data_IF_490251310793
#
_entry.id   IF_490251310793
#
_cell.length_a   1.000
_cell.length_b   1.000
_cell.length_c   1.000
_cell.angle_alpha   90.00
_cell.angle_beta   90.00
_cell.angle_gamma   90.00
#
_symmetry.space_group_name_H-M   'P 1'
#
loop_
_entity.id
_entity.type
_entity.pdbx_description
1 polymer ?
#
# COMPACT_ATOMS: atom_id res chain seq x y z
N UNK A 1 24.30 -4.48 -10.30
CA UNK A 1 24.28 -5.75 -9.72
C UNK A 1 23.31 -6.47 -10.86
N UNK A 2 22.88 -7.36 -10.62
CA UNK A 2 21.86 -8.05 -10.88
C UNK A 2 20.51 -7.76 -9.69
N UNK A 3 19.42 -8.42 -10.30
CA UNK A 3 18.18 -8.66 -9.55
C UNK A 3 18.58 -9.95 -8.61
N UNK A 4 19.10 -10.60 -8.98
CA UNK A 4 19.43 -12.40 -8.27
C UNK A 4 20.32 -11.84 -7.15
N UNK A 5 21.47 -11.25 -7.76
CA UNK A 5 22.46 -10.97 -6.90
C UNK A 5 22.35 -9.91 -6.01
N UNK A 6 21.58 -9.09 -5.58
CA UNK A 6 20.44 -8.17 -4.60
C UNK A 6 20.32 -8.89 -3.63
N UNK A 7 18.67 -10.00 -4.21
CA UNK A 7 17.93 -10.92 -3.41
C UNK A 7 18.86 -12.22 -2.11
N UNK A 8 20.27 -12.59 -3.36
CA UNK A 8 20.54 -13.27 -2.21
C UNK A 8 21.71 -12.40 -1.36
N UNK A 9 22.04 -11.23 -1.68
CA UNK A 9 22.68 -10.42 0.01
C UNK A 9 21.82 -10.01 0.64
N UNK A 10 20.46 -9.86 0.22
CA UNK A 10 19.56 -9.40 1.36
C UNK A 10 18.87 -10.64 2.25
N UNK A 11 19.01 -12.30 1.31
CA UNK A 11 18.91 -13.32 2.11
C UNK A 11 20.18 -13.45 2.68
N UNK A 12 21.47 -13.10 2.63
CA UNK A 12 22.54 -13.81 3.13
C UNK A 12 22.35 -12.68 4.52
N UNK A 13 22.07 -11.23 4.43
CA UNK A 13 22.25 -10.20 5.75
C UNK A 13 21.05 -10.94 6.91
N UNK A 14 19.93 -11.65 5.93
CA UNK A 14 18.53 -11.67 6.62
C UNK A 14 19.48 -12.79 7.86
N UNK A 15 20.10 -14.10 6.86
CA UNK A 15 20.41 -15.38 7.84
C UNK A 15 21.20 -15.12 8.55
N UNK A 16 22.37 -13.88 8.79
CA UNK A 16 23.51 -13.90 9.58
C UNK A 16 22.61 -13.09 10.76
N UNK A 17 21.44 -12.88 10.77
CA UNK A 17 20.59 -12.37 12.17
C UNK A 17 20.97 -10.94 11.86
N UNK A 18 21.10 -9.83 11.33
CA UNK A 18 21.27 -8.63 11.22
C UNK A 18 19.86 -7.86 11.36
N UNK A 19 18.71 -8.74 10.65
CA UNK A 19 17.35 -8.08 11.47
C UNK A 19 16.55 -8.48 13.07
N UNK A 20 17.39 -9.36 13.29
CA UNK A 20 16.53 -9.84 14.25
C UNK A 20 16.38 -8.68 15.29
N UNK A 21 17.40 -8.09 16.23
CA UNK A 21 17.22 -7.16 16.90
C UNK A 21 15.63 -6.19 16.85
N UNK A 22 15.15 -5.80 17.52
CA UNK A 22 14.09 -4.81 17.70
C UNK A 22 14.62 -3.76 17.52
N UNK A 23 15.76 -3.30 18.12
CA UNK A 23 16.56 -1.68 17.75
C UNK A 23 17.05 -1.86 16.66
N UNK A 24 17.63 -2.66 15.90
CA UNK A 24 17.67 -3.11 14.37
C UNK A 24 16.31 -2.21 13.59
N UNK A 25 15.33 -3.00 13.73
CA UNK A 25 14.12 -2.84 13.38
C UNK A 25 13.23 -1.45 12.95
N UNK A 26 13.50 -0.47 14.71
CA UNK A 26 12.95 0.37 15.09
C UNK A 26 14.05 1.93 14.40
N UNK A 27 15.35 1.57 14.33
CA UNK A 27 16.03 2.33 13.23
C UNK A 27 15.49 2.72 11.97
N UNK A 28 15.48 1.00 11.28
CA UNK A 28 14.97 0.99 10.08
C UNK A 28 13.31 1.84 9.54
N UNK A 29 13.16 1.96 10.63
CA UNK A 29 11.19 2.65 11.19
C UNK A 29 11.74 3.79 11.45
N UNK A 30 12.47 3.95 11.73
CA UNK A 30 12.58 5.81 11.75
C UNK A 30 13.57 6.40 10.57
N UNK A 31 14.76 5.41 9.65
CA UNK A 31 15.13 5.81 8.26
C UNK A 31 13.64 6.25 7.65
N UNK A 32 12.87 5.00 7.45
CA UNK A 32 11.53 5.46 6.88
C UNK A 32 10.51 6.47 6.86
N UNK A 33 10.55 7.36 8.12
CA UNK A 33 9.72 8.21 9.08
C UNK A 33 10.58 9.49 8.02
N UNK A 34 12.08 9.23 8.69
CA UNK A 34 13.16 10.41 8.04
C UNK A 34 12.49 10.51 6.43
N UNK A 35 12.86 9.75 5.73
CA UNK A 35 12.66 9.76 4.29
C UNK A 35 11.39 10.23 3.94
N UNK A 36 10.34 9.79 4.73
CA UNK A 36 8.54 10.43 4.33
C UNK A 36 8.85 11.94 4.61
N UNK A 37 9.22 12.56 5.56
CA UNK A 37 9.54 13.74 5.98
C UNK A 37 10.32 14.68 5.42
N UNK A 38 11.54 14.36 5.08
CA UNK A 38 12.79 15.33 4.15
C UNK A 38 12.10 15.40 2.84
N UNK A 39 12.01 14.33 2.39
CA UNK A 39 11.40 13.98 0.72
C UNK A 39 10.07 14.66 0.16
N UNK A 40 8.76 14.75 1.12
CA UNK A 40 7.35 14.63 1.03
C UNK A 40 7.12 15.47 0.37
N UNK A 41 8.03 16.63 -0.60
CA UNK A 41 7.45 17.56 -1.64
C UNK A 41 7.57 16.97 -2.63
N UNK A 42 9.01 16.29 -2.63
CA UNK A 42 9.31 15.45 -3.90
C UNK A 42 8.14 14.77 -4.41
N UNK A 43 7.51 13.53 -3.62
CA UNK A 43 7.11 12.47 -3.66
C UNK A 43 5.33 13.18 -3.95
N UNK A 44 5.22 14.26 -3.22
CA UNK A 44 3.76 14.72 -3.66
C UNK A 44 3.50 15.69 -4.86
N UNK A 45 4.61 16.10 -5.18
CA UNK A 45 4.90 16.40 -6.78
C UNK A 45 5.14 15.34 -7.72
N UNK A 46 5.80 14.23 -7.75
CA UNK A 46 5.46 13.25 -8.47
C UNK A 46 4.50 12.43 -8.66
N UNK A 47 3.93 12.60 -7.31
CA UNK A 47 2.14 12.02 -7.80
C UNK A 47 1.15 13.13 -8.36
N UNK A 48 1.36 14.26 -8.41
CA UNK A 48 0.91 15.28 -8.93
C UNK A 48 1.07 15.24 -10.23
N UNK A 49 2.64 14.73 -11.23
CA UNK A 49 2.94 14.62 -12.44
C UNK A 49 2.30 13.19 -13.09
N UNK A 50 2.07 12.07 -12.04
CA UNK A 50 1.51 11.00 -12.67
C UNK A 50 -0.50 11.11 -12.44
N UNK A 51 -0.96 11.35 -11.57
CA UNK A 51 -2.42 11.73 -11.50
C UNK A 51 -3.20 13.28 -11.26
N UNK A 52 -2.59 13.98 -11.08
CA UNK A 52 -2.95 14.95 -11.08
C UNK A 52 -3.67 15.20 -9.89
N UNK A 53 -3.49 14.85 -8.69
CA UNK A 53 -3.70 15.00 -7.49
C UNK A 53 -2.98 15.62 -6.61
N UNK A 54 -3.48 16.98 -6.65
CA UNK A 54 -3.08 18.12 -5.73
C UNK A 54 -1.88 17.56 -4.26
N UNK A 55 -0.60 18.12 -4.06
CA UNK A 55 0.08 18.00 -3.44
C UNK A 55 -0.51 17.92 -1.84
N UNK A 56 -0.97 18.68 -1.48
CA UNK A 56 -2.03 18.41 -0.21
C UNK A 56 -2.95 17.48 -0.04
N UNK A 57 -3.55 16.58 -0.94
CA UNK A 57 -3.99 15.74 -1.00
C UNK A 57 -3.52 14.72 -0.77
N UNK A 58 -2.33 14.47 -1.84
CA UNK A 58 -1.54 13.49 -1.47
C UNK A 58 -0.78 13.40 -0.37
N UNK A 59 -0.16 14.61 0.41
CA UNK A 59 0.62 14.62 1.24
C UNK A 59 -0.56 14.07 2.74
N UNK A 60 -1.68 14.21 2.79
CA UNK A 60 -3.10 13.52 3.76
C UNK A 60 -3.06 12.25 3.32
N UNK A 61 -3.40 11.71 1.91
CA UNK A 61 -3.66 10.65 1.87
C UNK A 61 -2.60 9.42 1.70
N UNK A 62 -1.33 9.62 1.49
CA UNK A 62 -0.78 8.87 1.23
C UNK A 62 1.27 9.35 2.63
N UNK A 63 1.42 10.34 2.40
CA UNK A 63 2.78 10.30 2.87
C UNK A 63 2.39 10.45 4.88
N UNK A 64 1.17 10.93 5.30
CA UNK A 64 0.53 11.65 6.69
C UNK A 64 0.42 9.95 7.24
N UNK A 65 -0.32 9.11 6.46
CA UNK A 65 -1.30 7.97 6.73
C UNK A 65 0.12 7.32 6.76
N UNK A 66 1.57 6.91 5.95
CA UNK A 66 2.78 6.39 6.25
C UNK A 66 3.25 6.12 7.45
N UNK A 67 3.58 8.23 7.83
CA UNK A 67 4.39 8.34 9.01
C UNK A 67 3.08 7.72 10.52
N UNK A 68 2.38 7.81 9.91
CA UNK A 68 1.21 7.37 11.55
C UNK A 68 1.48 6.40 12.08
N UNK A 69 1.68 5.31 10.75
CA UNK A 69 1.45 3.95 10.83
C UNK A 69 2.88 3.71 11.39
N UNK A 70 3.64 4.53 10.79
CA UNK A 70 5.07 4.03 11.74
C UNK A 70 5.10 4.38 12.97
N UNK A 71 4.95 5.46 13.32
CA UNK A 71 4.76 6.22 14.77
C UNK A 71 4.01 4.93 15.17
N UNK A 72 2.68 4.49 15.55
CA UNK A 72 1.99 3.88 16.00
C UNK A 72 3.17 2.67 16.24
N UNK A 73 3.33 1.55 14.48
CA UNK A 73 4.60 0.55 15.63
C UNK A 73 5.56 1.31 16.02
N UNK A 74 6.08 1.86 16.27
CA UNK A 74 7.07 2.14 16.98
C UNK A 74 6.59 2.39 18.31
N UNK A 75 5.84 2.70 18.77
CA UNK A 75 5.12 2.46 20.15
C UNK A 75 4.71 0.91 20.20
N UNK A 76 4.37 0.11 19.79
CA UNK A 76 3.92 -0.92 20.04
C UNK A 76 4.89 -1.94 19.40
N UNK A 77 5.66 -2.30 19.10
CA UNK A 77 6.78 -2.88 18.00
C UNK A 77 7.27 -4.02 19.35
N UNK A 78 8.19 -3.74 20.58
CA UNK A 78 7.84 -4.27 21.39
C UNK A 78 7.16 -5.38 22.25
N UNK A 79 5.72 -5.00 22.38
CA UNK A 79 4.88 -5.62 22.87
C UNK A 79 4.09 -6.75 20.98
N UNK A 80 3.73 -6.10 20.50
CA UNK A 80 3.94 -7.30 19.49
C UNK A 80 4.80 -8.30 19.30
N UNK A 81 6.28 -7.98 19.13
CA UNK A 81 7.48 -9.12 19.29
C UNK A 81 7.37 -9.84 20.45
N UNK A 82 7.18 -9.37 21.60
CA UNK A 82 6.82 -10.04 22.86
C UNK A 82 6.25 -11.89 22.53
N UNK A 83 6.74 -12.68 22.91
CA UNK A 83 5.93 -14.14 23.36
C UNK A 83 4.92 -14.35 23.83
N UNK A 84 4.03 -14.67 23.18
CA UNK A 84 2.67 -14.84 23.46
C UNK A 84 2.23 -16.37 24.31
N UNK A 85 2.20 -16.03 25.74
CA UNK A 85 1.64 -17.42 26.62
C UNK A 85 0.71 -17.97 26.27
N UNK A 86 0.04 -18.96 26.09
CA UNK A 86 -1.09 -19.59 25.93
C UNK A 86 -1.86 -20.84 26.25
N UNK A 87 -2.94 -20.92 26.36
CA UNK A 87 -3.71 -22.02 27.34
C UNK A 87 -2.59 -23.95 27.40
N UNK A 88 -3.11 -23.76 28.31
CA UNK A 88 -2.66 -25.13 28.91
C UNK A 88 -3.46 -26.17 28.63
N UNK A 89 -3.24 -27.53 28.42
CA UNK A 89 -3.67 -28.89 28.55
C UNK A 89 -4.04 -29.29 29.32
N UNK A 90 -4.66 -30.56 29.92
CA UNK A 90 -3.80 -31.25 30.47
C UNK A 90 -2.72 -32.40 30.46
N UNK A 91 -2.83 -32.51 28.98
CA UNK A 91 -1.21 -33.32 28.39
C UNK A 91 -0.33 -31.89 28.57
N UNK A 92 -0.14 -30.77 28.49
CA UNK A 92 0.55 -30.07 28.66
C UNK A 92 1.04 -29.25 30.27
N UNK A 93 0.79 -29.81 31.11
CA UNK A 93 0.00 -28.60 32.23
C UNK A 93 1.39 -28.66 32.82
N UNK A 94 2.48 -29.18 33.17
CA UNK A 94 4.09 -28.47 33.41
C UNK A 94 4.89 -28.22 32.47
N UNK A 95 4.28 -27.81 30.98
CA UNK A 95 4.88 -26.82 30.19
C UNK A 95 4.63 -25.37 30.07
N UNK A 96 5.03 -24.85 29.34
CA UNK A 96 4.71 -23.05 29.20
C UNK A 96 4.64 -22.97 27.77
N UNK A 97 3.35 -23.62 27.36
CA UNK A 97 3.46 -23.25 25.48
C UNK A 97 3.28 -22.21 25.48
N UNK A 98 3.96 -21.44 24.10
CA UNK A 98 4.35 -19.98 23.52
C UNK A 98 3.48 -19.77 22.57
N UNK A 99 3.37 -18.25 21.35
CA UNK A 99 3.62 -18.34 20.40
C UNK A 99 4.71 -17.08 20.36
N UNK A 100 6.14 -17.44 19.20
CA UNK A 100 7.19 -16.62 19.18
C UNK A 100 7.00 -16.47 17.87
N UNK A 101 6.85 -15.08 17.42
CA UNK A 101 7.16 -14.66 15.98
C UNK A 101 8.83 -14.09 15.68
N UNK A 102 8.34 -14.97 14.63
CA UNK A 102 9.90 -14.79 13.75
C UNK A 102 9.59 -14.40 12.24
N UNK A 103 10.63 -13.11 12.01
CA UNK A 103 10.29 -13.10 10.30
C UNK A 103 10.38 -14.31 9.66
N UNK A 104 10.14 -13.94 8.10
CA UNK A 104 9.81 -14.72 7.24
C UNK A 104 11.06 -14.68 6.30
N UNK A 105 11.62 -13.48 6.04
CA UNK A 105 12.78 -13.53 5.36
C UNK A 105 12.78 -12.27 4.32
N UNK A 106 12.96 -12.99 3.09
CA UNK A 106 13.21 -11.99 2.19
C UNK A 106 11.47 -11.58 1.57
N UNK A 107 11.27 -10.26 1.35
CA UNK A 107 9.73 -10.16 1.40
C UNK A 107 9.43 -9.18 -0.17
N UNK A 108 8.50 -9.40 -1.07
CA UNK A 108 8.53 -8.81 -1.96
C UNK A 108 7.32 -7.57 -2.11
N UNK A 109 7.78 -6.37 -2.65
CA UNK A 109 6.42 -6.08 -2.50
C UNK A 109 6.03 -5.08 -4.06
N UNK A 110 4.98 -5.65 -4.87
CA UNK A 110 4.47 -5.18 -5.71
C UNK A 110 3.26 -4.59 -5.63
N UNK A 111 3.57 -3.25 -6.11
CA UNK A 111 2.46 -1.81 -5.64
C UNK A 111 1.63 -1.41 -7.02
N UNK A 112 0.67 -0.85 -7.08
CA UNK A 112 -0.13 -0.28 -7.93
C UNK A 112 0.46 1.06 -7.95
N UNK A 113 -0.32 1.97 -9.04
CA UNK A 113 -0.43 3.08 -10.04
C UNK A 113 -0.85 3.98 -8.71
N UNK A 114 -2.41 3.51 -8.20
CA UNK A 114 -2.97 4.94 -7.99
C UNK A 114 -2.95 5.19 -6.52
N UNK A 115 -2.33 4.85 -5.60
CA UNK A 115 -1.70 5.17 -4.41
C UNK A 115 -0.02 4.87 -4.35
N UNK A 116 0.33 5.40 -5.19
CA UNK A 116 1.95 4.58 -5.57
C UNK A 116 2.80 4.97 -4.70
N UNK A 117 2.31 6.09 -3.89
CA UNK A 117 3.57 5.96 -2.40
C UNK A 117 3.16 4.83 -1.27
N UNK A 118 1.85 5.27 -0.85
CA UNK A 118 1.54 4.59 0.72
C UNK A 118 1.37 2.89 0.08
N UNK A 119 0.72 2.37 -0.87
CA UNK A 119 0.70 1.46 -1.33
C UNK A 119 2.43 0.52 -1.25
N UNK A 120 3.06 1.37 -1.61
CA UNK A 120 4.21 0.94 -0.84
C UNK A 120 5.04 0.63 0.54
N UNK A 121 4.61 1.98 0.66
CA UNK A 121 5.77 2.39 2.08
C UNK A 121 4.66 1.57 3.54
N UNK A 122 3.43 1.49 3.35
CA UNK A 122 2.42 1.15 4.46
C UNK A 122 2.55 -0.76 4.22
N UNK A 123 2.99 -1.92 3.49
CA UNK A 123 3.34 -2.84 3.43
C UNK A 123 4.61 -2.89 3.89
N UNK A 124 5.47 -1.47 3.38
CA UNK A 124 7.11 -1.54 4.11
C UNK A 124 7.29 -1.52 5.36
N UNK A 125 6.92 -0.88 6.00
CA UNK A 125 6.45 -0.63 7.11
C UNK A 125 6.30 -1.89 8.15
N UNK A 126 5.06 -2.92 7.86
CA UNK A 126 5.11 -3.77 8.41
C UNK A 126 6.14 -5.19 7.99
N UNK A 127 6.67 -4.90 6.80
CA UNK A 127 7.51 -5.46 6.59
C UNK A 127 9.25 -5.61 7.32
N UNK A 128 9.47 -4.59 7.92
CA UNK A 128 10.43 -4.00 8.65
C UNK A 128 10.43 -4.29 9.73
N UNK A 129 9.45 -4.00 10.51
CA UNK A 129 8.89 -3.96 12.08
C UNK A 129 8.85 -5.86 12.46
N UNK A 130 8.71 -6.35 11.09
CA UNK A 130 8.44 -7.97 11.46
C UNK A 130 9.91 -8.58 11.00
N UNK A 131 10.68 -8.15 10.96
CA UNK A 131 12.28 -8.05 10.53
C UNK A 131 12.54 -8.68 9.26
N UNK A 132 12.21 -8.57 8.05
CA UNK A 132 12.13 -8.67 7.25
C UNK A 132 13.54 -8.34 6.21
N UNK A 133 13.94 -8.25 5.22
CA UNK A 133 14.55 -7.64 4.26
C UNK A 133 13.91 -7.78 2.86
N UNK A 134 13.78 -6.32 2.12
CA UNK A 134 12.57 -5.93 1.10
C UNK A 134 12.82 -6.02 -0.30
N UNK A 135 12.42 -6.18 -1.16
CA UNK A 135 12.57 -5.90 -2.26
C UNK A 135 11.34 -5.01 -3.20
N UNK A 136 11.36 -3.63 -3.70
CA UNK A 136 10.09 -3.47 -4.20
C UNK A 136 9.91 -3.08 -5.32
N UNK A 137 9.15 -3.65 -5.58
CA UNK A 137 8.28 -3.25 -6.98
C UNK A 137 7.33 -2.50 -7.54
N UNK A 138 7.60 -0.98 -7.83
CA UNK A 138 6.53 -0.28 -7.98
C UNK A 138 6.12 -0.32 -9.16
N UNK A 139 5.01 -0.08 -9.56
CA UNK A 139 4.42 0.44 -10.67
C UNK A 139 4.67 1.16 -12.13
N UNK A 140 5.34 0.28 -13.17
CA UNK A 140 5.90 1.42 -13.88
C UNK A 140 4.64 1.88 -14.93
N UNK A 141 3.73 2.06 -14.47
CA UNK A 141 2.59 3.51 -14.77
C UNK A 141 3.01 4.49 -13.96
N UNK A 142 2.89 4.59 -12.89
CA UNK A 142 3.15 5.65 -11.97
C UNK A 142 4.30 6.14 -12.11
N UNK A 143 5.06 6.65 -13.49
CA UNK A 143 6.56 6.54 -13.85
C UNK A 143 7.20 7.79 -12.98
N UNK A 144 6.83 8.90 -12.42
CA UNK A 144 7.30 9.81 -12.02
C UNK A 144 7.48 9.52 -10.54
N UNK A 145 6.85 8.76 -9.86
CA UNK A 145 6.69 8.29 -8.57
C UNK A 145 7.54 7.00 -8.26
N UNK A 146 7.78 6.22 -9.36
CA UNK A 146 8.33 5.03 -9.81
C UNK A 146 9.84 5.50 -9.91
N UNK A 147 10.52 6.72 -9.96
CA UNK A 147 11.91 7.08 -9.93
C UNK A 147 11.83 7.56 -8.92
N UNK A 148 11.20 8.28 -8.55
CA UNK A 148 11.33 8.77 -7.07
C UNK A 148 11.79 7.95 -5.91
N UNK A 149 11.13 7.06 -6.02
CA UNK A 149 11.12 5.52 -4.86
C UNK A 149 12.64 5.40 -5.35
N UNK A 150 12.60 4.86 -6.31
CA UNK A 150 13.94 4.01 -7.07
C UNK A 150 15.53 5.15 -6.49
N UNK A 151 14.81 6.40 -6.96
CA UNK A 151 16.19 7.37 -6.21
C UNK A 151 16.64 7.98 -4.53
N UNK A 152 15.01 7.69 -4.26
CA UNK A 152 15.19 7.63 -2.45
C UNK A 152 15.82 6.65 -1.70
N UNK A 153 15.08 5.71 -1.91
CA UNK A 153 15.27 4.35 -1.13
C UNK A 153 16.60 4.39 -0.85
N UNK A 154 17.70 4.40 -1.98
CA UNK A 154 18.88 3.89 -1.32
C UNK A 154 19.46 4.95 -0.94
N UNK A 155 19.12 6.17 -0.90
CA UNK A 155 19.79 6.91 0.48
C UNK A 155 19.69 6.92 1.69
N UNK A 156 18.32 6.23 2.42
CA UNK A 156 18.11 5.79 3.41
C UNK A 156 18.26 4.43 3.82
N UNK A 157 17.66 3.62 2.55
CA UNK A 157 18.41 1.47 3.36
C UNK A 157 19.55 1.51 2.63
N UNK A 158 20.48 0.84 3.19
CA UNK A 158 21.61 -0.02 2.40
C UNK A 158 20.70 -1.51 1.49
N UNK A 159 20.78 -1.60 0.61
CA UNK A 159 20.65 -2.03 -0.88
C UNK A 159 20.43 -4.10 0.24
N UNK A 160 21.10 -4.05 0.72
CA UNK A 160 21.17 -5.44 1.74
C UNK A 160 19.30 -5.26 2.72
N UNK A 161 18.87 -4.30 2.81
CA UNK A 161 17.74 -4.10 3.68
C UNK A 161 16.64 -4.14 2.57
N UNK A 162 16.87 -3.30 2.15
CA UNK A 162 15.44 -2.50 1.07
C UNK A 162 16.45 -1.93 -0.28
N UNK A 163 15.53 -2.73 -1.25
CA UNK A 163 16.07 -2.38 -2.45
C UNK A 163 14.86 -2.16 -3.71
N UNK A 164 14.67 -1.39 -4.70
CA UNK A 164 13.97 -0.91 -5.82
C UNK A 164 14.12 -1.73 -6.96
N UNK A 165 13.41 -2.34 -7.29
CA UNK A 165 13.23 -3.49 -8.57
C UNK A 165 12.50 -2.37 -9.75
N UNK A 166 12.80 -1.60 -10.79
CA UNK A 166 11.68 -0.71 -11.74
C UNK A 166 11.73 -1.87 -13.15
N UNK A 167 10.62 -1.69 -13.81
CA UNK A 167 10.20 -2.36 -14.64
C UNK A 167 8.63 -2.87 -15.14
N UNK A 168 8.51 -2.90 -16.28
CA UNK A 168 7.04 -3.59 -16.78
C UNK A 168 7.22 -5.09 -16.12
N UNK A 169 6.31 -5.40 -17.09
CA UNK A 169 5.97 -6.91 -17.53
C UNK A 169 7.39 -8.14 -17.32
N UNK A 170 7.95 -7.78 -18.51
CA UNK A 170 8.87 -8.57 -18.29
C UNK A 170 9.89 -8.61 -17.23
N UNK A 171 10.10 -7.18 -16.55
CA UNK A 171 11.30 -7.73 -15.64
C UNK A 171 10.49 -7.95 -14.31
N UNK A 172 8.74 -7.61 -13.88
CA UNK A 172 8.38 -8.61 -12.72
C UNK A 172 8.05 -9.64 -12.95
N UNK A 173 8.12 -10.66 -14.99
CA UNK A 173 8.03 -12.00 -14.96
C UNK A 173 9.24 -12.86 -14.27
N UNK A 174 10.41 -12.17 -15.00
CA UNK A 174 11.65 -12.63 -14.37
C UNK A 174 12.05 -12.28 -12.97
N UNK A 175 11.41 -11.14 -12.10
CA UNK A 175 11.68 -10.89 -10.73
C UNK A 175 10.78 -12.02 -9.73
N UNK A 176 9.72 -12.89 -10.63
CA UNK A 176 8.72 -13.64 -10.08
C UNK A 176 9.16 -15.11 -10.18
N UNK A 177 10.32 -15.16 -10.80
CA UNK A 177 11.44 -16.80 -11.38
C UNK A 177 11.84 -17.09 -9.12
N UNK A 178 12.54 -16.10 -9.32
CA UNK A 178 12.81 -15.88 -7.69
C UNK A 178 12.98 -16.24 -6.54
N UNK A 179 13.31 -16.81 -5.48
CA UNK A 179 12.46 -17.46 -4.36
C UNK A 179 12.46 -16.04 -3.31
N UNK A 180 11.10 -15.60 -3.05
CA UNK A 180 10.65 -14.47 -1.93
C UNK A 180 10.12 -16.02 -0.40
N UNK A 181 10.34 -15.33 0.74
CA UNK A 181 9.29 -15.71 1.54
C UNK A 181 8.21 -15.55 2.18
N UNK A 182 8.08 -14.02 1.40
CA UNK A 182 6.52 -13.77 1.28
C UNK A 182 6.48 -12.82 -0.18
N UNK A 183 5.19 -12.52 -0.93
CA UNK A 183 5.09 -11.63 -1.87
C UNK A 183 3.43 -11.03 -1.50
N UNK A 184 3.86 -9.70 -1.55
CA UNK A 184 2.90 -8.74 -1.28
C UNK A 184 2.15 -8.31 -2.68
N UNK A 185 1.44 -8.44 -3.33
CA UNK A 185 0.77 -7.94 -4.56
C UNK A 185 -0.50 -7.38 -3.76
N UNK A 186 -0.73 -5.86 -4.54
CA UNK A 186 -1.90 -5.22 -5.01
C UNK A 186 -2.36 -4.69 -5.83
N UNK A 187 -2.98 -5.07 -6.79
CA UNK A 187 -3.60 -5.01 -7.91
C UNK A 187 -4.98 -5.29 -8.77
N UNK A 188 -5.08 -6.15 -10.15
CA UNK A 188 -6.03 -6.46 -10.27
C UNK A 188 -5.78 -8.09 -10.18
N UNK A 189 -7.04 -8.48 -9.55
CA UNK A 189 -7.12 -10.08 -10.08
C UNK A 189 -6.59 -10.96 -10.80
N UNK A 190 -6.51 -10.72 -12.32
CA UNK A 190 -6.07 -11.62 -13.30
C UNK A 190 -4.35 -11.24 -12.97
N UNK A 191 -4.16 -10.40 -12.67
CA UNK A 191 -2.32 -10.42 -12.09
C UNK A 191 -2.44 -10.81 -11.01
N UNK A 192 -2.86 -10.68 -9.91
CA UNK A 192 -2.85 -11.52 -9.17
C UNK A 192 -2.92 -13.42 -9.30
N UNK A 193 -3.86 -13.69 -9.75
CA UNK A 193 -3.42 -15.17 -10.20
C UNK A 193 -1.86 -15.70 -10.81
N UNK A 194 -1.44 -14.74 -11.94
CA UNK A 194 -0.17 -14.83 -12.22
C UNK A 194 0.58 -14.70 -10.88
N UNK A 195 0.29 -13.56 -10.28
CA UNK A 195 1.72 -13.49 -8.93
C UNK A 195 1.54 -14.81 -7.94
N UNK A 196 0.25 -14.99 -7.82
CA UNK A 196 0.17 -16.81 -6.88
C UNK A 196 0.51 -17.83 -7.57
N UNK A 197 0.74 -17.89 -8.90
CA UNK A 197 1.09 -19.03 -9.75
C UNK A 197 2.48 -19.39 -9.59
N UNK A 198 2.79 -18.24 -9.54
CA UNK A 198 4.67 -18.12 -9.51
C UNK A 198 5.24 -18.13 -8.31
N UNK A 199 4.34 -17.67 -7.33
CA UNK A 199 4.62 -18.47 -5.71
C UNK A 199 4.59 -19.56 -5.55
N UNK A 200 3.12 -20.37 -6.09
CA UNK A 200 3.29 -21.43 -5.87
C UNK A 200 4.27 -22.62 -6.18
N UNK A 201 5.40 -22.42 -7.41
CA UNK A 201 6.85 -22.51 -7.67
C UNK A 201 7.52 -23.39 -6.44
N UNK A 202 7.39 -22.02 -5.48
CA UNK A 202 8.37 -21.94 -3.87
C UNK A 202 7.48 -22.01 -2.89
N UNK A 203 6.41 -22.58 -3.00
CA UNK A 203 5.61 -22.69 -1.90
C UNK A 203 5.75 -21.06 -0.81
N UNK A 204 6.01 -20.24 -1.73
CA UNK A 204 5.61 -18.54 -1.39
C UNK A 204 4.24 -18.44 -0.75
N UNK A 205 4.15 -17.91 0.41
CA UNK A 205 2.63 -17.61 1.10
C UNK A 205 2.72 -16.12 0.06
N UNK A 206 1.20 -16.28 0.23
CA UNK A 206 0.87 -14.81 -0.52
C UNK A 206 -0.08 -13.65 0.31
N UNK A 207 -0.04 -12.50 0.31
CA UNK A 207 -0.98 -11.53 0.45
C UNK A 207 -1.49 -10.81 -1.52
N UNK A 208 -2.82 -11.07 -1.37
CA UNK A 208 -3.22 -10.11 -3.19
C UNK A 208 -4.21 -9.39 -2.40
N UNK A 209 -4.11 -7.58 -2.52
CA UNK A 209 -5.39 -7.00 -2.23
C UNK A 209 -5.52 -6.78 -3.63
N UNK A 210 -6.88 -6.92 -4.06
CA UNK A 210 -7.54 -6.86 -5.45
C UNK A 210 -8.21 -6.25 -5.29
N UNK A 211 -8.80 -5.51 -6.51
CA UNK A 211 -10.21 -5.06 -6.96
C UNK A 211 -11.84 -5.84 -6.67
N UNK A 212 -12.45 -5.06 -6.93
CA UNK A 212 -13.65 -5.76 -6.96
C UNK A 212 -15.04 -4.64 -7.34
N UNK A 213 -16.20 -4.42 -7.05
CA UNK A 213 -17.00 -3.59 -6.98
C UNK A 213 -17.75 -3.30 -6.02
N UNK A 214 -17.24 -2.36 -4.96
CA UNK A 214 -18.08 -2.28 -3.54
C UNK A 214 -18.95 -1.79 -3.64
N UNK A 215 -20.22 -1.94 -3.08
CA UNK A 215 -21.59 -1.47 -2.97
C UNK A 215 -21.83 -0.34 -1.89
N UNK A 216 -22.24 0.62 -2.26
CA UNK A 216 -22.78 1.24 -0.93
C UNK A 216 -24.51 1.26 -1.26
N UNK A 217 -24.87 0.96 0.12
CA UNK A 217 -26.71 0.84 -0.14
C UNK A 217 -26.88 1.78 0.79
N UNK A 218 -27.45 2.50 0.35
CA UNK A 218 -28.55 3.69 1.16
C UNK A 218 -30.17 3.42 1.55
N UNK A 219 -30.56 3.54 2.57
CA UNK A 219 -31.63 2.92 3.44
C UNK A 219 -32.25 4.69 2.83
N UNK A 220 -33.88 3.66 3.38
CA UNK A 220 -34.64 5.34 3.34
C UNK A 220 -34.52 5.78 4.63
N UNK A 221 -34.25 5.71 6.06
CA UNK A 221 -34.19 6.36 7.26
C UNK A 221 -32.84 7.15 7.23
N UNK A 222 -31.62 6.84 6.06
CA UNK A 222 -30.32 7.84 6.03
C UNK A 222 -30.97 8.99 5.70
N UNK A 223 -29.85 9.72 6.71
CA UNK A 223 -29.70 11.27 6.29
C UNK A 223 -29.06 11.29 4.88
N UNK A 224 -29.66 11.97 3.75
CA UNK A 224 -29.45 11.66 2.38
C UNK A 224 -28.35 12.97 2.31
N UNK A 225 -28.52 14.16 2.89
CA UNK A 225 -27.09 14.96 2.76
C UNK A 225 -25.92 14.63 3.35
N UNK A 226 -25.72 13.79 4.60
CA UNK A 226 -24.49 13.45 5.26
C UNK A 226 -24.45 12.27 4.25
N UNK A 227 -25.02 11.19 3.65
CA UNK A 227 -24.76 10.21 2.67
C UNK A 227 -24.33 10.44 1.61
N UNK A 228 -25.10 11.56 0.56
CA UNK A 228 -24.41 11.94 -0.50
C UNK A 228 -22.98 12.35 -0.56
N UNK A 229 -22.97 13.78 0.89
CA UNK A 229 -21.14 14.29 0.84
C UNK A 229 -20.04 13.06 1.12
N UNK A 230 -20.55 12.06 1.87
CA UNK A 230 -19.57 11.25 1.87
C UNK A 230 -19.26 10.23 1.08
N UNK A 231 -20.16 9.57 0.52
CA UNK A 231 -20.34 9.17 -0.96
C UNK A 231 -19.33 9.99 -2.10
N UNK A 232 -20.10 11.20 -2.21
CA UNK A 232 -19.13 12.22 -3.11
C UNK A 232 -17.54 12.14 -3.07
N UNK A 233 -17.21 12.78 -1.62
CA UNK A 233 -16.12 12.54 -1.14
C UNK A 233 -15.26 11.10 -1.50
N UNK A 234 -15.45 9.44 -0.73
CA UNK A 234 -15.02 8.69 -1.65
C UNK A 234 -14.69 8.44 -3.27
N UNK A 235 -15.48 8.88 -3.78
CA UNK A 235 -16.13 8.49 -4.80
C UNK A 235 -14.93 9.00 -5.85
N UNK A 236 -14.68 10.30 -5.74
CA UNK A 236 -13.96 11.75 -6.68
C UNK A 236 -12.74 11.83 -5.84
N UNK A 237 -12.28 11.40 -5.08
CA UNK A 237 -10.96 11.93 -4.14
C UNK A 237 -9.71 11.64 -5.03
N UNK A 238 -9.63 10.75 -5.91
CA UNK A 238 -8.76 10.12 -6.97
C UNK A 238 -9.67 9.92 -8.61
N UNK A 239 -9.99 10.73 -8.60
CA UNK A 239 -11.36 10.43 -9.61
C UNK A 239 -11.54 9.17 -9.89
N UNK A 240 -12.10 8.19 -8.73
CA UNK A 240 -12.80 7.35 -9.06
C UNK A 240 -11.29 6.07 -8.84
N UNK A 241 -10.45 6.70 -9.27
CA UNK A 241 -9.47 5.10 -9.10
C UNK A 241 -9.09 4.70 -7.69
N UNK A 242 -9.78 4.44 -6.77
CA UNK A 242 -9.61 3.56 -5.95
C UNK A 242 -10.18 2.61 -5.06
N UNK A 243 -9.56 1.13 -4.89
CA UNK A 243 -9.90 0.01 -4.60
C UNK A 243 -11.06 -0.09 -3.66
N UNK A 244 -10.89 0.40 -2.52
CA UNK A 244 -11.78 0.75 -1.51
C UNK A 244 -13.44 1.96 -2.43
N UNK A 245 -13.39 2.73 -2.92
CA UNK A 245 -14.10 3.68 -3.42
C UNK A 245 -15.93 3.17 -3.46
N UNK A 246 -16.62 3.70 -3.11
CA UNK A 246 -18.07 3.44 -3.78
C UNK A 246 -18.33 3.24 -5.29
N UNK A 247 -18.59 2.22 -5.12
CA UNK A 247 -18.56 1.42 -7.34
C UNK A 247 -19.82 1.86 -7.61
N UNK A 248 -20.80 1.67 -6.77
CA UNK A 248 -21.94 1.45 -7.14
C UNK A 248 -23.11 1.55 -6.37
N UNK A 249 -24.35 2.33 -6.18
CA UNK A 249 -25.24 2.67 -5.19
C UNK A 249 -26.58 1.71 -5.22
N UNK A 250 -27.30 1.02 -4.06
CA UNK A 250 -28.10 0.46 -3.74
C UNK A 250 -29.50 1.10 -3.08
N UNK A 251 -30.42 1.54 -3.41
CA UNK A 251 -31.27 2.29 -2.96
C UNK A 251 -32.40 2.06 -3.83
N UNK A 252 -33.78 2.51 -2.67
CA UNK A 252 -34.78 2.47 -3.42
C UNK A 252 -35.21 3.78 -4.40
N UNK A 253 -36.61 3.22 -4.99
CA UNK A 253 -36.81 4.45 -6.00
C UNK A 253 -37.17 5.35 -5.09
N UNK A 254 -37.97 5.88 -4.29
CA UNK A 254 -37.98 6.77 -3.50
C UNK A 254 -36.96 7.90 -3.35
N UNK A 255 -35.91 6.91 -3.10
CA UNK A 255 -34.56 8.06 -2.14
C UNK A 255 -33.66 8.46 -3.12
N UNK A 256 -33.51 7.50 -4.52
CA UNK A 256 -32.64 7.48 -5.82
C UNK A 256 -32.76 9.52 -6.01
N UNK A 257 -34.04 10.07 -6.47
CA UNK A 257 -34.07 11.95 -6.65
C UNK A 257 -33.12 12.97 -5.88
N UNK A 258 -33.82 12.18 -4.69
CA UNK A 258 -33.00 12.95 -3.18
C UNK A 258 -31.71 13.02 -3.25
N UNK A 259 -31.09 11.87 -3.76
CA UNK A 259 -29.97 11.70 -3.67
C UNK A 259 -28.92 11.91 -4.54
N UNK A 260 -29.60 11.74 -5.65
CA UNK A 260 -28.68 12.01 -7.01
C UNK A 260 -28.64 13.66 -6.42
N UNK A 261 -29.34 14.32 -6.41
CA UNK A 261 -29.76 15.84 -6.21
C UNK A 261 -28.51 16.58 -5.34
N UNK A 262 -28.93 15.71 -4.11
CA UNK A 262 -28.02 15.56 -3.33
C UNK A 262 -26.02 15.87 -3.83
N UNK A 263 -26.17 14.74 -4.07
CA UNK A 263 -24.54 14.08 -4.70
C UNK A 263 -24.31 15.65 -5.80
N UNK A 264 -25.01 15.75 -6.82
CA UNK A 264 -24.73 16.67 -7.49
C UNK A 264 -24.50 18.38 -6.80
N UNK A 265 -25.24 18.80 -5.77
CA UNK A 265 -25.08 19.99 -5.28
C UNK A 265 -23.75 19.93 -4.33
N UNK A 266 -23.35 18.36 -3.88
CA UNK A 266 -21.94 18.59 -3.30
C UNK A 266 -21.01 18.44 -4.10
N UNK A 267 -20.89 17.80 -5.30
CA UNK A 267 -19.68 17.90 -6.40
C UNK A 267 -19.69 19.30 -6.72
N UNK A 268 -21.03 20.18 -7.05
CA UNK A 268 -20.50 21.33 -7.40
C UNK A 268 -20.18 22.62 -6.11
N UNK A 269 -20.40 21.71 -4.57
CA UNK A 269 -19.28 22.24 -3.50
C UNK A 269 -17.89 22.41 -3.65
N UNK A 270 -18.11 20.76 -4.09
CA UNK A 270 -16.15 20.24 -3.96
C UNK A 270 -15.36 21.16 -5.19
N UNK A 271 -15.99 21.03 -6.25
CA UNK A 271 -15.18 21.33 -7.84
C UNK A 271 -15.54 22.34 -8.31
N UNK A 272 -16.65 23.30 -7.96
CA UNK A 272 -17.18 24.43 -8.65
C UNK A 272 -18.26 23.81 -9.97
N UNK A 273 -18.77 24.81 -10.43
CA UNK A 273 -19.93 24.66 -11.44
C UNK A 273 -18.56 23.86 -13.23
N UNK A 274 -17.42 24.77 -13.20
CA UNK A 274 -16.58 24.13 -14.12
C UNK A 274 -15.09 23.00 -13.54
N UNK A 275 -15.58 21.68 -13.16
CA UNK A 275 -14.81 20.72 -13.06
C UNK A 275 -13.71 20.72 -13.32
N UNK A 276 -13.48 20.71 -14.53
CA UNK A 276 -12.17 21.16 -15.65
C UNK A 276 -11.05 22.43 -15.23
N UNK A 277 -11.85 22.83 -14.28
CA UNK A 277 -10.30 24.02 -13.64
C UNK A 277 -10.48 24.11 -12.17
N UNK A 278 -11.07 23.08 -11.74
CA UNK A 278 -10.84 22.69 -10.55
C UNK A 278 -9.49 21.83 -10.17
N UNK A 279 -8.17 22.53 -9.28
CA UNK A 279 -7.31 21.75 -9.37
C UNK A 279 -7.32 20.85 -8.23
N UNK A 280 -8.38 20.89 -7.56
CA UNK A 280 -8.54 19.57 -6.45
C UNK A 280 -9.04 18.51 -6.91
N UNK A 281 -9.35 18.04 -8.35
CA UNK A 281 -9.86 16.70 -9.04
C UNK A 281 -8.55 16.11 -9.84
N UNK A 282 -8.62 15.31 -9.58
CA UNK A 282 -7.12 14.31 -9.99
C UNK A 282 -7.76 14.16 -11.77
N UNK A 283 -6.92 13.31 -12.49
CA UNK A 283 -6.99 12.55 -13.53
C UNK A 283 -6.67 11.28 -13.36
N UNK A 284 -7.29 10.94 -14.69
CA UNK A 284 -7.22 9.56 -14.98
C UNK A 284 -5.81 8.98 -15.62
N UNK A 285 -5.54 7.98 -15.05
CA UNK A 285 -3.41 7.87 -15.32
C UNK A 285 -3.23 7.98 -16.75
N UNK A 286 -4.01 7.32 -17.33
CA UNK A 286 -3.40 7.12 -18.44
C UNK A 286 -4.90 7.26 -19.85
N UNK A 287 -4.43 7.19 -21.38
CA UNK A 287 -5.44 6.61 -22.39
C UNK A 287 -6.24 5.73 -21.85
N UNK A 288 -5.51 4.37 -21.72
CA UNK A 288 -6.08 3.48 -21.78
C UNK A 288 -7.22 3.01 -20.65
N UNK A 289 -6.98 3.68 -19.68
CA UNK A 289 -7.74 4.25 -18.12
C UNK A 289 -9.57 5.26 -18.81
N UNK A 290 -8.68 5.55 -19.83
CA UNK A 290 -9.75 6.86 -20.01
C UNK A 290 -10.73 6.37 -21.03
N UNK A 291 -10.36 5.42 -22.09
CA UNK A 291 -11.54 4.85 -22.75
C UNK A 291 -12.03 3.56 -22.16
#
# INVERSE_FOLDING_TARGET
MSVHQIIEKQRTFFRDGHTRSLEFRKNQLKQLKKMMNDEKDYFTNAVYKDLRREQRVTFFMEIAMTVTEIDDTLAHLNEWAAPEVVSRTAATLLDTPMIVKDPLGVVLIIAPWNYPVCLVTLPLVSALAAGNTVIIKPSEVSVATSSALAKFIPKYFKPEVVSVVEGGVPETTELLKERFDRILYTGSTSVGKVVMTAAAKHLTPVTLELGGKSPTVVLEDADIATSARRIAWGKWINSGQTCIAPDYIITSSRVKPLLVDAIRKTVDEFYGKDIKTCNDYARMINERQFE
#
